data_IF_119598485634
#
_entry.id   IF_119598485634
#
_cell.length_a   1.000
_cell.length_b   1.000
_cell.length_c   1.000
_cell.angle_alpha   90.00
_cell.angle_beta   90.00
_cell.angle_gamma   90.00
#
_symmetry.space_group_name_H-M   'P 1'
#
loop_
_entity.id
_entity.type
_entity.pdbx_description
1 polymer ?
#
# COMPACT_ATOMS: atom_id res chain seq x y z
N UNK A 1 9.19 26.31 -15.26
CA UNK A 1 10.23 26.30 -14.50
C UNK A 1 8.84 26.03 -13.52
N UNK A 2 9.08 24.51 -12.82
CA UNK A 2 8.12 24.14 -11.88
C UNK A 2 8.54 24.47 -10.03
N UNK A 3 8.11 25.00 -9.75
CA UNK A 3 8.31 25.91 -7.96
C UNK A 3 8.45 24.95 -7.26
N UNK A 4 9.46 25.47 -6.32
CA UNK A 4 9.90 24.03 -5.22
C UNK A 4 8.93 24.20 -4.16
N UNK A 5 7.77 24.54 -4.34
CA UNK A 5 6.70 24.90 -3.66
C UNK A 5 5.44 24.00 -4.46
N UNK A 6 5.79 23.88 -5.45
CA UNK A 6 4.73 22.67 -6.14
C UNK A 6 5.44 21.59 -6.17
N UNK A 7 6.95 21.45 -6.37
CA UNK A 7 7.34 19.94 -6.19
C UNK A 7 6.85 19.22 -4.87
N UNK A 8 7.31 19.95 -3.78
CA UNK A 8 6.56 19.50 -2.61
C UNK A 8 5.16 18.85 -2.28
N UNK A 9 4.30 19.89 -2.99
CA UNK A 9 3.18 19.60 -3.26
C UNK A 9 3.15 17.89 -3.74
N UNK A 10 3.44 18.11 -4.76
CA UNK A 10 3.31 17.08 -5.81
C UNK A 10 3.83 15.58 -4.89
N UNK A 11 5.09 16.10 -4.04
CA UNK A 11 5.57 14.56 -3.10
C UNK A 11 4.72 14.21 -2.39
N UNK A 12 4.13 15.68 -1.75
CA UNK A 12 3.09 14.99 -0.41
C UNK A 12 1.75 14.12 -1.07
N UNK A 13 1.90 14.92 -2.09
CA UNK A 13 0.56 14.25 -2.84
C UNK A 13 0.74 13.10 -3.33
N UNK A 14 1.81 12.15 -3.81
CA UNK A 14 2.22 11.21 -3.80
C UNK A 14 2.17 10.22 -3.16
N UNK A 15 2.79 10.61 -1.99
CA UNK A 15 2.53 10.16 -0.40
C UNK A 15 1.45 9.62 -0.17
N UNK A 16 0.66 10.89 0.30
CA UNK A 16 -1.10 10.70 0.47
C UNK A 16 -1.64 9.65 -0.82
N UNK A 17 -1.02 9.52 -1.95
CA UNK A 17 -1.94 8.71 -2.85
C UNK A 17 -2.09 7.39 -2.81
N UNK A 18 -0.99 6.57 -1.85
CA UNK A 18 -0.63 5.49 -1.66
C UNK A 18 -2.20 4.74 -0.79
N UNK A 19 -2.85 5.62 -0.30
CA UNK A 19 -4.25 5.38 0.72
C UNK A 19 -5.36 6.01 -0.15
N UNK A 20 -4.90 6.62 -1.27
CA UNK A 20 -6.32 7.69 -2.15
C UNK A 20 -6.43 8.56 -1.82
N UNK A 21 -5.48 9.18 -0.89
CA UNK A 21 -5.93 10.75 -0.42
C UNK A 21 -4.85 11.82 -1.63
N UNK A 22 -5.38 12.38 -2.40
CA UNK A 22 -5.22 13.55 -3.23
C UNK A 22 -4.75 14.90 -2.31
N UNK A 23 -3.94 14.88 -1.63
CA UNK A 23 -4.07 15.97 -0.50
C UNK A 23 -2.82 15.63 0.05
N UNK A 24 -1.93 17.22 -0.29
CA UNK A 24 -0.60 17.14 0.56
C UNK A 24 -0.46 17.15 1.90
N UNK A 25 -1.31 17.56 2.56
CA UNK A 25 -1.21 17.71 4.22
C UNK A 25 -1.62 16.29 4.99
N UNK A 26 -2.03 15.31 4.60
CA UNK A 26 -2.23 13.95 4.59
C UNK A 26 -1.55 13.45 4.32
N UNK A 27 -0.78 13.08 2.73
CA UNK A 27 0.54 12.87 2.67
C UNK A 27 1.67 13.21 3.67
N UNK A 28 1.94 14.39 4.31
CA UNK A 28 2.53 14.96 5.04
C UNK A 28 2.36 14.33 6.21
N UNK A 29 1.47 14.01 7.14
CA UNK A 29 1.01 13.35 8.03
C UNK A 29 1.81 11.80 7.81
N UNK A 30 1.15 11.17 6.63
CA UNK A 30 2.18 9.73 6.16
C UNK A 30 3.76 9.70 6.54
N UNK A 31 3.77 10.97 5.87
CA UNK A 31 5.46 10.92 5.45
C UNK A 31 6.37 11.01 7.36
N UNK A 32 5.55 11.73 7.83
CA UNK A 32 5.76 12.04 9.76
C UNK A 32 5.71 10.72 10.34
N UNK A 33 4.48 9.60 9.83
CA UNK A 33 4.32 9.16 10.52
C UNK A 33 5.60 7.38 9.98
N UNK A 34 5.55 7.65 9.10
CA UNK A 34 6.77 6.61 8.34
C UNK A 34 7.87 6.93 9.07
N UNK A 35 8.45 8.35 9.28
CA UNK A 35 9.60 9.36 9.98
C UNK A 35 9.62 8.54 11.42
N UNK A 36 8.80 8.23 12.41
CA UNK A 36 8.40 7.99 13.77
C UNK A 36 8.57 6.76 14.05
N UNK A 37 8.14 5.70 12.69
CA UNK A 37 8.96 4.35 12.67
C UNK A 37 10.34 4.01 12.40
N UNK A 38 10.52 4.78 11.24
CA UNK A 38 12.23 4.29 11.44
C UNK A 38 12.58 5.33 10.10
N UNK A 39 13.40 6.42 10.52
CA UNK A 39 14.12 7.33 9.50
C UNK A 39 14.57 6.81 8.14
N UNK A 40 15.34 5.79 7.76
CA UNK A 40 15.82 5.33 6.72
C UNK A 40 14.41 4.74 6.48
N UNK A 41 13.37 4.54 6.36
CA UNK A 41 12.31 4.60 5.98
C UNK A 41 11.52 5.35 4.85
N UNK A 42 11.30 6.58 5.82
CA UNK A 42 11.16 8.25 5.70
C UNK A 42 12.02 8.14 4.35
N UNK A 43 13.21 8.65 4.67
CA UNK A 43 14.58 9.02 3.47
C UNK A 43 13.78 8.16 2.00
N UNK A 44 13.87 6.88 2.44
CA UNK A 44 14.00 6.16 0.83
C UNK A 44 12.00 5.91 0.26
N UNK A 45 11.43 6.66 0.77
CA UNK A 45 9.85 6.52 0.67
C UNK A 45 10.32 7.65 -0.07
N UNK A 46 10.62 8.72 0.23
CA UNK A 46 10.62 10.41 -0.35
C UNK A 46 11.48 9.69 -1.77
N UNK A 47 12.67 9.20 -1.98
CA UNK A 47 13.40 8.93 -2.68
C UNK A 47 12.85 7.90 -3.63
N UNK A 48 11.86 7.40 -3.73
CA UNK A 48 11.36 6.01 -4.91
C UNK A 48 10.13 7.18 -5.47
N UNK A 49 9.85 7.64 -4.18
CA UNK A 49 8.01 8.98 -4.65
C UNK A 49 9.33 9.75 -5.80
N UNK A 50 10.39 10.31 -5.17
CA UNK A 50 10.82 11.65 -6.59
C UNK A 50 11.19 10.73 -7.81
N UNK A 51 11.79 9.36 -7.94
CA UNK A 51 12.42 8.70 -9.18
C UNK A 51 11.11 8.57 -9.86
N UNK A 52 9.83 7.88 -9.18
CA UNK A 52 9.01 7.49 -10.51
C UNK A 52 7.69 8.92 -11.38
N UNK A 53 8.06 9.48 -9.80
CA UNK A 53 7.36 11.17 -10.43
C UNK A 53 8.47 11.68 -11.88
N UNK A 54 9.83 11.52 -10.99
CA UNK A 54 10.57 12.43 -12.74
C UNK A 54 10.71 11.46 -13.89
N UNK A 55 10.39 9.82 -13.74
CA UNK A 55 10.52 8.94 -14.69
C UNK A 55 9.28 9.55 -15.05
N UNK A 56 7.86 9.69 -14.28
CA UNK A 56 6.69 10.59 -15.33
C UNK A 56 7.16 11.14 -16.04
N UNK A 57 7.51 12.13 -15.75
CA UNK A 57 8.01 13.73 -16.32
C UNK A 57 8.36 13.51 -17.65
N UNK A 58 9.84 12.66 -17.07
CA UNK A 58 10.70 12.41 -18.60
C UNK A 58 10.10 11.68 -20.01
N UNK A 59 9.72 10.52 -18.77
CA UNK A 59 8.77 9.96 -20.19
C UNK A 59 7.24 10.22 -20.75
N UNK A 60 7.16 11.49 -20.39
CA UNK A 60 5.73 12.26 -21.27
C UNK A 60 4.57 12.09 -20.60
N UNK A 61 4.61 11.59 -19.18
CA UNK A 61 3.39 11.03 -18.99
C UNK A 61 2.18 12.34 -18.77
N UNK A 62 0.95 12.96 -18.38
CA UNK A 62 -0.02 13.43 -18.21
C UNK A 62 0.66 14.64 -17.01
N UNK A 63 0.72 15.57 -17.46
CA UNK A 63 0.92 16.81 -15.96
C UNK A 63 0.32 17.36 -15.25
N UNK A 64 -0.94 16.92 -15.20
CA UNK A 64 -2.40 16.97 -14.42
C UNK A 64 -2.18 15.68 -13.16
N UNK A 65 -1.74 14.76 -13.97
CA UNK A 65 -2.10 13.48 -13.22
C UNK A 65 -0.63 13.25 -12.48
N UNK A 66 0.56 13.81 -13.11
CA UNK A 66 1.80 14.26 -11.99
C UNK A 66 1.31 15.34 -10.85
N UNK A 67 0.91 16.28 -11.25
CA UNK A 67 0.44 17.60 -9.96
C UNK A 67 -0.27 16.68 -8.97
N UNK A 68 -1.36 15.69 -9.26
CA UNK A 68 -2.10 14.70 -8.52
C UNK A 68 -1.18 13.79 -7.78
N UNK A 69 0.13 13.84 -8.20
CA UNK A 69 0.92 12.49 -7.21
C UNK A 69 0.84 11.20 -7.95
N UNK A 70 -0.26 11.21 -8.97
CA UNK A 70 -0.43 9.72 -8.88
C UNK A 70 0.76 8.36 -9.68
N UNK A 71 2.24 8.85 -10.07
CA UNK A 71 3.01 8.91 -10.52
C UNK A 71 3.76 8.45 -9.15
N UNK A 72 3.84 9.18 -7.88
CA UNK A 72 4.74 8.92 -6.92
C UNK A 72 4.40 7.69 -5.97
N UNK A 73 3.10 7.42 -5.84
CA UNK A 73 2.91 6.42 -4.41
C UNK A 73 3.47 5.26 -4.47
N UNK A 74 3.60 4.40 -6.27
CA UNK A 74 4.06 3.04 -6.23
C UNK A 74 5.71 3.36 -6.36
N UNK A 75 6.20 4.25 -6.85
CA UNK A 75 8.05 4.31 -6.21
C UNK A 75 8.35 4.42 -4.57
N UNK A 76 6.68 5.08 -4.26
CA UNK A 76 7.03 5.26 -2.71
C UNK A 76 6.95 4.30 -1.35
N UNK A 77 6.15 3.24 -2.21
CA UNK A 77 5.88 1.95 -1.70
C UNK A 77 6.89 0.80 -1.93
N UNK A 78 7.66 1.44 -3.42
CA UNK A 78 8.99 0.68 -3.87
C UNK A 78 10.15 0.96 -3.21
N UNK A 79 10.39 1.85 -2.76
CA UNK A 79 11.80 2.70 -1.93
C UNK A 79 11.18 2.26 -0.30
N UNK A 80 10.03 1.93 -0.20
CA UNK A 80 9.92 1.47 1.62
C UNK A 80 9.83 -0.03 1.38
N UNK A 81 9.68 -0.85 0.44
CA UNK A 81 10.15 -2.07 0.69
C UNK A 81 11.40 -2.60 0.26
N UNK A 82 12.50 -1.85 -0.26
CA UNK A 82 13.51 -1.95 -0.49
C UNK A 82 14.74 -1.99 1.30
N UNK A 83 13.91 -0.77 2.06
CA UNK A 83 14.19 -0.64 3.26
C UNK A 83 13.76 -2.18 4.48
N UNK A 84 12.42 -2.94 4.03
CA UNK A 84 11.69 -3.91 4.75
C UNK A 84 12.92 -5.45 4.31
N UNK A 85 13.23 -5.42 3.00
CA UNK A 85 13.55 -6.76 2.25
C UNK A 85 14.67 -6.69 1.65
N UNK A 86 15.73 -5.51 2.19
CA UNK A 86 17.10 -5.87 1.96
C UNK A 86 18.21 -4.88 2.67
N UNK A 87 19.34 -5.28 2.33
CA UNK A 87 20.09 -4.61 3.13
C UNK A 87 20.16 -3.61 2.63
N UNK A 88 20.39 -2.41 3.13
CA UNK A 88 20.94 -1.00 2.68
C UNK A 88 22.59 -0.79 2.27
N UNK A 89 22.80 -0.58 1.15
CA UNK A 89 23.84 -0.88 0.45
C UNK A 89 23.89 -0.19 -1.17
N UNK A 90 25.01 0.71 -1.56
CA UNK A 90 24.45 0.85 -3.34
C UNK A 90 23.88 0.54 -4.01
N UNK A 91 24.49 -1.03 -4.17
CA UNK A 91 23.36 -2.26 -5.01
C UNK A 91 21.67 -2.24 -4.22
N UNK A 92 21.51 -1.94 -3.62
CA UNK A 92 19.85 -2.10 -2.98
C UNK A 92 19.64 -0.50 -3.38
N UNK A 93 20.33 0.89 -3.16
CA UNK A 93 20.21 1.86 -3.75
C UNK A 93 19.46 1.96 -4.71
N UNK A 94 20.77 1.16 -6.01
CA UNK A 94 20.68 1.66 -7.55
C UNK A 94 18.87 0.53 -7.62
N UNK A 95 18.81 -0.70 -7.38
CA UNK A 95 18.29 -1.81 -7.29
C UNK A 95 16.91 -0.80 -7.35
N UNK A 96 16.64 -0.18 -6.21
CA UNK A 96 15.41 0.85 -5.78
C UNK A 96 15.05 1.38 -6.95
N UNK A 97 15.75 2.45 -7.17
CA UNK A 97 15.62 3.33 -8.20
C UNK A 97 15.30 2.58 -9.92
N UNK A 98 15.70 1.59 -10.07
CA UNK A 98 15.25 0.60 -11.18
C UNK A 98 14.25 0.65 -11.23
N UNK A 99 13.30 -0.25 -9.77
CA UNK A 99 12.31 -1.08 -9.30
C UNK A 99 11.48 0.37 -9.86
N UNK A 100 11.60 1.79 -9.12
CA UNK A 100 10.82 2.86 -8.95
C UNK A 100 10.69 3.31 -10.34
N UNK A 101 11.43 3.29 -11.13
CA UNK A 101 11.33 3.76 -12.71
C UNK A 101 10.16 2.31 -13.30
N UNK A 102 10.59 1.13 -12.75
CA UNK A 102 10.01 0.22 -13.66
C UNK A 102 8.33 -0.04 -12.96
N UNK A 103 8.44 0.75 -11.79
CA UNK A 103 7.04 0.64 -11.26
C UNK A 103 5.90 1.75 -12.07
N UNK A 104 6.61 2.98 -12.45
CA UNK A 104 5.88 3.59 -13.12
C UNK A 104 5.65 3.68 -14.34
N UNK A 105 6.42 2.62 -15.26
CA UNK A 105 5.99 2.33 -16.80
C UNK A 105 5.25 1.00 -16.70
N UNK A 106 5.07 0.23 -15.79
CA UNK A 106 3.67 -0.67 -15.97
C UNK A 106 2.85 -0.25 -15.44
N UNK A 107 2.70 1.23 -14.81
CA UNK A 107 1.29 2.26 -14.88
C UNK A 107 0.88 2.43 -15.77
N UNK A 108 2.04 2.66 -16.77
CA UNK A 108 1.95 3.67 -17.80
C UNK A 108 0.75 2.32 -18.85
N UNK A 109 1.50 0.63 -18.61
CA UNK A 109 0.37 -0.01 -19.04
C UNK A 109 -0.68 -0.06 -18.60
N UNK A 110 -1.15 -0.23 -17.32
CA UNK A 110 -2.53 -0.13 -16.72
C UNK A 110 -3.28 1.01 -17.14
N UNK A 111 -2.68 2.42 -17.25
CA UNK A 111 -3.56 3.48 -18.29
C UNK A 111 -4.11 3.15 -19.88
N UNK A 112 -2.89 2.59 -20.54
CA UNK A 112 -3.53 1.88 -21.74
C UNK A 112 -4.39 1.08 -21.99
N UNK A 113 -4.47 -0.21 -20.94
CA UNK A 113 -5.60 -0.95 -21.29
C UNK A 113 -7.07 -0.40 -21.11
N UNK A 114 -6.83 0.62 -20.27
CA UNK A 114 -8.38 1.09 -19.67
C UNK A 114 -9.53 0.70 -18.96
N UNK A 115 -9.69 -0.65 -18.90
CA UNK A 115 -10.45 -1.80 -18.37
C UNK A 115 -10.16 -2.07 -16.89
N UNK A 116 -8.84 -1.82 -16.12
CA UNK A 116 -9.00 -1.58 -14.89
C UNK A 116 -7.82 -0.80 -14.00
N UNK A 117 -8.85 -0.10 -13.07
CA UNK A 117 -7.48 0.98 -12.38
C UNK A 117 -6.01 -0.12 -12.63
N UNK A 118 -4.28 0.74 -12.41
CA UNK A 118 -3.78 0.25 -11.76
C UNK A 118 -3.53 0.21 -10.45
N UNK A 119 -4.14 0.91 -9.61
CA UNK A 119 -4.40 0.93 -7.94
C UNK A 119 -2.39 0.76 -7.77
N UNK A 120 -2.27 -0.23 -6.65
CA UNK A 120 -0.72 -0.59 -6.00
C UNK A 120 0.18 -1.96 -7.30
N UNK A 121 -0.64 -2.42 -8.40
CA UNK A 121 -0.03 -3.34 -9.16
C UNK A 121 1.07 -3.05 -9.55
N UNK A 122 1.22 -2.02 -10.08
CA UNK A 122 2.59 -1.37 -10.43
C UNK A 122 3.66 -2.03 -9.37
N UNK A 123 3.89 -1.32 -8.24
CA UNK A 123 4.61 -1.86 -7.11
C UNK A 123 4.73 -3.36 -7.01
N UNK A 124 3.69 -3.78 -6.82
CA UNK A 124 3.37 -5.14 -6.56
C UNK A 124 4.61 -5.78 -7.59
N UNK A 125 4.21 -5.88 -8.60
CA UNK A 125 4.92 -6.26 -10.15
C UNK A 125 6.62 -6.27 -9.92
N UNK A 126 6.52 -4.26 -9.46
CA UNK A 126 8.23 -4.17 -9.44
C UNK A 126 8.53 -5.12 -8.51
N UNK A 127 8.50 -4.57 -7.25
CA UNK A 127 8.84 -5.50 -6.57
C UNK A 127 8.82 -7.11 -6.23
N UNK A 128 8.31 -7.68 -6.46
CA UNK A 128 8.17 -9.10 -7.01
C UNK A 128 9.20 -9.99 -8.29
N UNK A 129 9.22 -8.66 -9.27
CA UNK A 129 10.11 -8.98 -10.03
C UNK A 129 11.72 -8.90 -9.65
N UNK A 130 11.67 -7.58 -8.70
CA UNK A 130 13.48 -7.11 -7.73
C UNK A 130 13.50 -8.35 -6.83
N UNK A 131 12.62 -8.75 -6.08
CA UNK A 131 12.88 -9.73 -5.08
C UNK A 131 13.43 -10.79 -5.91
N UNK A 132 12.23 -11.47 -6.86
CA UNK A 132 12.96 -12.66 -7.97
C UNK A 132 14.27 -12.72 -7.92
N UNK A 133 14.42 -11.02 -8.78
CA UNK A 133 15.71 -11.52 -9.21
C UNK A 133 17.12 -11.00 -8.24
N UNK A 134 16.68 -10.92 -6.91
CA UNK A 134 17.76 -10.84 -6.04
C UNK A 134 17.89 -12.03 -5.21
N UNK A 135 17.04 -12.86 -5.71
CA UNK A 135 16.65 -14.53 -4.99
C UNK A 135 17.79 -15.29 -5.72
N UNK A 136 17.26 -15.08 -7.16
CA UNK A 136 18.70 -15.57 -8.45
C UNK A 136 19.82 -15.28 -7.97
N UNK A 137 20.25 -13.94 -8.10
CA UNK A 137 21.62 -13.29 -8.49
C UNK A 137 21.89 -12.59 -7.56
N UNK A 138 21.64 -12.16 -6.84
CA UNK A 138 22.13 -11.51 -5.10
C UNK A 138 21.62 -11.95 -4.22
N UNK A 139 21.15 -13.02 -3.45
CA UNK A 139 20.53 -13.57 -2.25
C UNK A 139 21.03 -12.64 -0.95
N UNK A 140 22.20 -12.40 -0.94
CA UNK A 140 22.95 -12.11 0.30
C UNK A 140 22.06 -10.55 0.71
N UNK A 141 22.05 -9.95 -0.60
CA UNK A 141 21.16 -8.85 -0.01
C UNK A 141 20.01 -8.55 0.51
N UNK A 142 19.29 -9.87 0.03
CA UNK A 142 18.11 -10.06 1.05
C UNK A 142 18.09 -10.20 2.53
N UNK A 143 17.32 -9.45 3.35
CA UNK A 143 17.06 -9.61 4.73
C UNK A 143 16.73 -11.17 4.79
N UNK A 144 16.91 -11.89 5.43
CA UNK A 144 16.08 -12.97 6.12
C UNK A 144 14.83 -12.25 7.24
N UNK A 145 13.98 -13.41 7.04
CA UNK A 145 12.69 -13.44 8.34
C UNK A 145 13.14 -13.61 9.52
N UNK A 146 13.65 -12.89 10.18
CA UNK A 146 14.34 -13.82 11.77
C UNK A 146 12.87 -14.06 12.72
N UNK A 147 13.59 -15.42 13.17
CA UNK A 147 12.37 -16.34 13.90
C UNK A 147 12.65 -15.55 15.36
N UNK A 148 11.16 -15.31 14.85
CA UNK A 148 10.62 -14.77 16.49
C UNK A 148 10.52 -15.59 17.56
N UNK A 149 11.15 -15.62 18.62
CA UNK A 149 10.66 -16.25 19.63
C UNK A 149 9.17 -16.67 20.56
N UNK A 150 8.67 -17.64 20.54
CA UNK A 150 7.43 -17.74 20.98
C UNK A 150 6.87 -17.36 22.25
N UNK A 151 7.22 -16.11 22.65
CA UNK A 151 6.18 -15.99 23.47
C UNK A 151 4.71 -15.81 22.94
N UNK A 152 3.85 -16.83 24.10
CA UNK A 152 2.49 -16.51 24.33
C UNK A 152 2.40 -15.30 24.63
N UNK A 153 2.09 -14.47 23.82
CA UNK A 153 1.01 -13.11 23.72
C UNK A 153 -0.03 -13.24 23.57
N UNK A 154 -1.01 -12.75 24.03
CA UNK A 154 -2.59 -12.35 23.96
C UNK A 154 -2.65 -11.39 22.43
N UNK A 155 -3.76 -11.55 22.18
CA UNK A 155 -3.90 -10.24 20.90
C UNK A 155 -4.44 -9.14 21.44
N UNK A 156 -3.45 -8.47 21.01
CA UNK A 156 -3.87 -6.83 21.23
C UNK A 156 -4.09 -6.05 20.19
N UNK A 157 -6.01 -6.08 20.15
CA UNK A 157 -6.61 -5.65 19.09
C UNK A 157 -6.24 -4.08 18.90
N UNK A 158 -5.72 -3.38 19.71
CA UNK A 158 -5.57 -1.67 19.48
C UNK A 158 -4.26 -1.84 18.76
N UNK A 159 -3.06 -2.61 18.61
CA UNK A 159 -2.09 -2.50 18.26
C UNK A 159 -2.58 -3.64 16.79
N UNK A 160 -3.03 -4.52 17.30
CA UNK A 160 -3.50 -4.92 15.52
C UNK A 160 -3.99 -4.02 14.77
N UNK A 161 -4.76 -3.36 15.23
CA UNK A 161 -6.13 -2.25 14.56
C UNK A 161 -5.13 -1.16 13.89
N UNK A 162 -4.07 -1.12 14.58
CA UNK A 162 -3.10 0.65 14.60
C UNK A 162 -2.32 -0.15 13.26
N UNK A 163 -1.35 -1.25 13.78
CA UNK A 163 -0.70 -1.88 12.69
C UNK A 163 -1.57 -2.60 11.26
N UNK A 164 -2.34 -2.81 11.43
CA UNK A 164 -3.37 -2.98 10.64
C UNK A 164 -3.06 -1.75 9.23
N UNK A 165 -3.31 -0.07 10.02
CA UNK A 165 -3.57 0.74 8.65
C UNK A 165 -1.44 0.89 8.48
N UNK A 166 -0.81 1.04 9.65
CA UNK A 166 0.45 1.47 9.44
C UNK A 166 1.18 0.36 8.27
N UNK A 167 0.67 -0.63 8.35
CA UNK A 167 1.27 -2.26 7.02
C UNK A 167 1.16 -1.87 5.95
N UNK A 168 -0.13 -0.84 5.63
CA UNK A 168 -0.47 0.00 4.54
C UNK A 168 1.10 0.09 3.35
N UNK A 169 1.98 0.94 4.45
CA UNK A 169 3.35 0.98 3.52
C UNK A 169 4.22 0.90 4.61
N UNK A 170 3.84 -0.89 5.35
CA UNK A 170 5.19 -1.37 5.82
C UNK A 170 5.76 -1.19 7.29
N UNK A 171 4.64 -0.28 8.30
CA UNK A 171 5.09 0.76 9.08
C UNK A 171 4.02 -0.22 10.43
N UNK A 172 5.02 -1.10 11.38
CA UNK A 172 4.51 -1.74 12.56
C UNK A 172 4.79 -0.74 14.21
N UNK A 173 4.21 0.90 13.74
CA UNK A 173 3.96 1.74 14.69
C UNK A 173 2.85 2.19 15.57
N UNK A 174 2.38 1.62 16.20
CA UNK A 174 1.02 2.19 16.71
C UNK A 174 0.91 3.86 16.54
N UNK A 175 1.95 4.81 17.19
CA UNK A 175 1.55 6.28 16.45
C UNK A 175 1.99 6.49 15.54
N UNK A 176 2.12 5.67 14.13
CA UNK A 176 1.76 6.15 12.66
C UNK A 176 1.13 5.09 12.36
N UNK A 177 0.27 4.60 12.68
CA UNK A 177 -1.11 3.72 12.55
C UNK A 177 -1.93 5.06 12.07
N UNK A 178 -2.09 5.80 13.37
CA UNK A 178 -3.06 6.78 14.05
C UNK A 178 -2.43 7.77 13.34
N UNK A 179 -1.21 8.58 12.52
CA UNK A 179 -1.04 9.62 12.29
C UNK A 179 -1.87 9.38 10.64
N UNK A 180 -2.02 7.79 10.08
CA UNK A 180 -2.18 7.48 9.12
C UNK A 180 -3.71 7.97 8.71
N UNK A 181 -4.33 7.56 9.76
CA UNK A 181 -6.01 7.16 9.92
C UNK A 181 -5.94 9.33 10.06
N UNK A 182 -5.21 9.41 10.77
CA UNK A 182 -5.90 11.73 11.01
C UNK A 182 -5.12 11.95 9.33
N UNK A 183 -4.29 11.27 8.94
CA UNK A 183 -3.92 11.89 7.57
C UNK A 183 -5.60 11.65 6.52
N UNK A 184 -5.84 10.44 6.74
CA UNK A 184 -6.98 10.06 5.95
C UNK A 184 -8.16 11.40 6.42
N UNK A 185 -8.36 11.22 7.66
CA UNK A 185 -9.10 11.71 8.10
C UNK A 185 -9.02 13.60 7.58
N UNK A 186 -8.22 14.06 7.79
CA UNK A 186 -7.68 15.41 7.06
C UNK A 186 -8.82 15.93 5.70
N UNK A 187 -8.56 14.72 5.10
CA UNK A 187 -9.07 14.84 3.32
C UNK A 187 -10.42 14.52 3.17
N UNK A 188 -10.88 13.32 4.01
CA UNK A 188 -11.94 12.69 4.03
C UNK A 188 -12.68 11.54 5.08
N UNK A 189 -13.42 12.01 5.62
CA UNK A 189 -14.35 11.53 7.05
C UNK A 189 -15.10 10.30 6.23
N UNK A 190 -15.06 9.80 4.83
CA UNK A 190 -16.08 9.33 4.43
C UNK A 190 -14.39 7.94 4.54
N UNK A 191 -13.34 8.35 3.73
CA UNK A 191 -12.25 7.25 3.92
C UNK A 191 -11.71 6.70 5.01
N UNK A 192 -11.87 7.55 6.30
CA UNK A 192 -11.31 7.62 7.36
C UNK A 192 -12.43 6.19 8.25
N UNK A 193 -13.69 6.72 7.79
CA UNK A 193 -14.53 5.68 8.37
C UNK A 193 -14.28 4.36 7.68
N UNK A 194 -14.45 3.96 6.53
CA UNK A 194 -13.83 2.96 5.75
C UNK A 194 -12.26 2.35 6.46
N UNK A 195 -11.73 3.11 6.28
CA UNK A 195 -10.22 2.56 7.11
C UNK A 195 -10.38 1.93 8.36
N UNK A 196 -11.18 2.38 8.95
CA UNK A 196 -11.91 1.77 10.60
C UNK A 196 -12.41 0.81 10.22
N UNK A 197 -13.49 0.35 9.33
CA UNK A 197 -13.85 -0.86 8.79
C UNK A 197 -13.00 -1.83 8.52
N UNK A 198 -11.86 -1.38 7.26
CA UNK A 198 -11.25 -2.42 6.79
C UNK A 198 -10.15 -3.05 7.73
N UNK A 199 -10.19 -2.07 8.53
CA UNK A 199 -8.66 -2.08 10.12
C UNK A 199 -9.12 -3.50 10.98
N UNK A 200 -10.28 -3.27 11.21
CA UNK A 200 -11.41 -4.17 12.07
C UNK A 200 -12.05 -5.19 11.80
N UNK A 201 -12.63 -5.57 10.16
CA UNK A 201 -13.08 -6.63 9.60
C UNK A 201 -12.30 -7.87 9.88
N UNK A 202 -10.94 -7.88 9.33
CA UNK A 202 -10.36 -8.84 9.68
C UNK A 202 -9.81 -9.45 10.48
N UNK A 203 -9.98 -8.53 11.98
CA UNK A 203 -10.02 -8.34 13.26
C UNK A 203 -10.67 -9.58 14.00
N UNK A 204 -11.87 -9.76 13.29
CA UNK A 204 -12.88 -10.53 13.61
C UNK A 204 -12.93 -12.14 12.82
N UNK A 205 -11.91 -12.26 12.21
CA UNK A 205 -11.69 -13.39 11.62
C UNK A 205 -10.43 -13.75 12.31
N UNK A 206 -9.71 -13.55 13.37
CA UNK A 206 -9.22 -13.77 14.06
C UNK A 206 -9.03 -15.23 14.54
N UNK A 207 -10.63 -15.46 14.95
CA UNK A 207 -11.11 -16.85 15.16
C UNK A 207 -10.69 -18.15 14.30
N UNK A 208 -9.97 -17.63 12.88
CA UNK A 208 -9.99 -18.58 12.09
C UNK A 208 -9.00 -19.92 12.57
N UNK A 209 -9.09 -21.03 12.00
CA UNK A 209 -7.80 -21.82 12.21
C UNK A 209 -6.70 -21.67 11.16
N UNK A 210 -5.50 -21.33 11.73
CA UNK A 210 -4.36 -21.11 11.32
C UNK A 210 -3.89 -19.43 11.39
N UNK A 211 -4.67 -18.50 11.81
CA UNK A 211 -4.00 -17.57 12.36
C UNK A 211 -3.63 -17.44 13.78
N UNK A 212 -2.38 -17.51 13.86
CA UNK A 212 -1.42 -16.88 14.86
C UNK A 212 -2.03 -15.60 15.49
N UNK A 213 -1.60 -15.31 16.89
CA UNK A 213 -1.74 -14.03 17.98
C UNK A 213 -0.87 -12.92 17.27
N UNK A 214 0.32 -13.61 16.87
CA UNK A 214 1.83 -12.65 16.51
C UNK A 214 1.46 -11.84 15.17
N UNK A 215 0.64 -12.68 13.88
CA UNK A 215 0.66 -12.33 12.77
C UNK A 215 -0.16 -11.28 12.55
N UNK A 216 -1.48 -11.31 13.97
CA UNK A 216 -2.58 -10.34 13.94
C UNK A 216 -1.65 -9.07 14.80
N UNK A 217 -1.11 -9.08 15.73
CA UNK A 217 -0.77 -7.77 16.20
C UNK A 217 0.46 -7.39 15.63
N UNK A 218 0.99 -7.72 14.20
CA UNK A 218 1.75 -7.56 13.40
C UNK A 218 1.10 -6.69 12.57
N UNK A 219 -0.25 -6.66 12.18
CA UNK A 219 -0.84 -5.98 11.80
C UNK A 219 -1.37 -6.75 10.39
N UNK A 220 -1.01 -8.10 10.04
CA UNK A 220 -0.61 -8.45 8.62
C UNK A 220 -1.91 -8.69 7.88
N UNK A 221 -2.91 -8.51 8.68
CA UNK A 221 -4.38 -9.34 8.28
C UNK A 221 -5.28 -7.98 7.98
N UNK A 222 -5.10 -6.88 8.19
CA UNK A 222 -5.30 -5.34 8.12
C UNK A 222 -5.20 -4.49 6.94
N UNK A 223 -3.83 -4.43 6.79
CA UNK A 223 -3.72 -3.61 5.62
C UNK A 223 -4.29 -3.83 4.28
N UNK A 224 -4.47 -4.70 3.47
CA UNK A 224 -5.01 -5.47 2.43
C UNK A 224 -6.86 -4.71 2.77
N UNK A 225 -7.19 -5.02 3.68
CA UNK A 225 -8.69 -4.47 4.29
C UNK A 225 -8.57 -3.23 4.05
N UNK A 226 -7.94 -2.12 4.62
CA UNK A 226 -7.83 -0.74 4.62
C UNK A 226 -8.06 -0.55 3.30
N UNK A 227 -7.12 -0.76 2.32
CA UNK A 227 -7.12 -0.43 1.11
C UNK A 227 -8.26 -0.56 -0.05
N UNK A 228 -8.75 -2.16 0.10
CA UNK A 228 -10.47 -2.58 -0.11
C UNK A 228 -11.51 -1.34 -0.21
N UNK A 229 -10.97 -0.84 1.34
CA UNK A 229 -12.17 -0.43 2.34
C UNK A 229 -12.55 1.20 1.45
N UNK A 230 -11.33 1.67 1.31
CA UNK A 230 -10.76 2.97 0.75
C UNK A 230 -11.44 3.16 -0.38
N UNK A 231 -10.59 2.07 -1.09
CA UNK A 231 -11.22 2.08 -2.57
C UNK A 231 -12.33 1.62 -3.06
N UNK A 232 -13.36 1.21 -2.49
CA UNK A 232 -14.62 1.08 -2.81
C UNK A 232 -15.88 1.76 -1.63
N UNK A 233 -15.46 2.22 -1.09
CA UNK A 233 -16.55 3.07 0.08
C UNK A 233 -17.29 4.34 -0.37
N UNK A 234 -18.07 4.16 -0.35
CA UNK A 234 -19.07 5.73 -0.33
C UNK A 234 -19.93 5.79 0.93
N UNK A 235 -21.18 6.77 0.17
CA UNK A 235 -21.94 6.65 1.50
C UNK A 235 -23.33 5.87 1.52
N UNK A 236 -23.16 5.44 0.31
CA UNK A 236 -24.68 4.02 0.18
C UNK A 236 -24.21 3.04 1.45
N UNK A 237 -25.38 2.32 1.42
CA UNK A 237 -25.31 1.01 1.54
C UNK A 237 -25.33 -0.08 1.20
N UNK A 238 -25.05 0.20 -0.28
CA UNK A 238 -24.88 -0.98 -1.48
C UNK A 238 -22.83 -1.01 -1.01
N UNK A 239 -22.24 -0.09 -1.34
CA UNK A 239 -20.94 0.43 -0.92
C UNK A 239 -20.58 -0.45 0.31
N UNK A 240 -21.58 -0.06 1.40
CA UNK A 240 -21.27 -1.20 2.53
C UNK A 240 -21.04 -2.71 2.60
N UNK A 241 -21.98 -2.92 1.60
CA UNK A 241 -21.96 -4.02 1.27
C UNK A 241 -20.63 -5.04 0.53
N UNK A 242 -20.31 -4.41 -0.45
CA UNK A 242 -19.40 -4.58 -1.28
C UNK A 242 -17.92 -4.49 -1.25
N UNK A 243 -17.38 -3.31 -0.14
CA UNK A 243 -16.86 -3.38 0.75
C UNK A 243 -16.40 -4.31 1.73
N UNK A 244 -17.00 -4.68 2.47
CA UNK A 244 -17.09 -5.89 3.55
C UNK A 244 -17.01 -7.05 2.70
N UNK A 245 -17.53 -7.39 1.18
CA UNK A 245 -17.40 -8.39 0.75
C UNK A 245 -15.75 -8.33 0.32
N UNK A 246 -15.32 -7.64 -0.01
CA UNK A 246 -13.83 -7.10 -0.80
C UNK A 246 -13.09 -6.91 0.16
N UNK A 247 -12.96 -6.39 1.56
CA UNK A 247 -12.35 -7.04 2.40
C UNK A 247 -11.90 -8.66 3.47
N UNK A 248 -13.17 -9.01 3.22
CA UNK A 248 -13.28 -10.54 3.59
C UNK A 248 -12.63 -11.16 2.67
N UNK A 249 -12.63 -11.19 1.43
CA UNK A 249 -11.80 -11.90 0.36
C UNK A 249 -10.54 -11.28 0.26
N UNK A 250 -10.07 -10.35 0.22
CA UNK A 250 -8.69 -9.90 0.34
C UNK A 250 -8.29 -10.53 1.52
N UNK A 251 -8.48 -10.99 2.65
CA UNK A 251 -8.32 -11.64 3.73
C UNK A 251 -7.62 -12.78 3.87
N UNK A 252 -8.84 -13.77 3.41
CA UNK A 252 -8.51 -14.91 2.50
C UNK A 252 -7.62 -15.05 1.49
N UNK A 253 -7.11 -14.02 0.94
CA UNK A 253 -6.11 -14.10 0.03
C UNK A 253 -4.64 -13.93 0.55
N UNK A 254 -4.97 -13.36 1.17
CA UNK A 254 -4.41 -12.89 2.23
C UNK A 254 -3.33 -14.20 3.24
N UNK A 255 -4.51 -15.10 4.11
CA UNK A 255 -4.13 -16.00 4.57
C UNK A 255 -3.40 -17.50 3.36
N UNK A 256 -4.27 -17.39 2.48
CA UNK A 256 -3.60 -17.73 1.16
C UNK A 256 -2.15 -17.74 0.62
N UNK A 257 -2.41 -16.70 0.40
CA UNK A 257 -0.65 -16.02 0.27
C UNK A 257 0.60 -16.49 1.19
N UNK A 258 0.09 -15.83 2.25
CA UNK A 258 1.27 -16.16 3.61
C UNK A 258 0.87 -17.91 3.56
N UNK A 259 -0.13 -18.67 3.28
CA UNK A 259 0.51 -19.94 3.41
C UNK A 259 1.72 -21.00 2.62
N UNK A 260 1.65 -20.05 1.44
CA UNK A 260 1.87 -20.66 0.32
C UNK A 260 3.30 -19.62 0.05
N UNK A 261 4.15 -19.23 1.23
CA UNK A 261 5.39 -18.50 1.25
C UNK A 261 5.16 -17.14 0.54
N UNK A 262 4.60 -16.59 0.26
CA UNK A 262 4.34 -15.55 -1.07
C UNK A 262 4.61 -14.46 -0.30
N UNK A 263 5.43 -13.17 -0.61
CA UNK A 263 5.63 -12.04 -0.02
C UNK A 263 4.37 -11.29 -0.68
N UNK A 264 3.05 -11.40 0.04
CA UNK A 264 1.80 -10.95 -0.65
C UNK A 264 1.86 -9.59 -1.32
N UNK A 265 2.70 -8.45 -0.20
CA UNK A 265 2.68 -7.15 -0.27
C UNK A 265 0.90 -7.12 -0.36
N UNK A 266 0.42 -5.87 -1.24
CA UNK A 266 -0.67 -5.31 -1.37
C UNK A 266 -1.84 -6.21 -2.50
N UNK A 267 -1.13 -7.31 -3.02
CA UNK A 267 -1.85 -7.86 -3.83
C UNK A 267 -3.23 -8.22 -3.47
N UNK A 268 -3.57 -8.91 -2.34
CA UNK A 268 -5.09 -9.42 -1.83
C UNK A 268 -6.23 -8.51 -2.22
N UNK A 269 -5.61 -7.14 -1.73
CA UNK A 269 -6.10 -5.99 -1.88
C UNK A 269 -6.75 -5.61 -3.70
N UNK A 270 -5.72 -5.62 -4.55
CA UNK A 270 -5.82 -5.24 -6.04
C UNK A 270 -6.85 -6.55 -6.34
N UNK A 271 -6.83 -7.90 -6.39
CA UNK A 271 -7.74 -8.80 -6.62
C UNK A 271 -8.76 -9.06 -6.64
N UNK A 272 -8.97 -8.90 -5.05
CA UNK A 272 -9.92 -7.99 -4.67
C UNK A 272 -11.01 -7.09 -5.08
N UNK A 273 -10.69 -6.15 -5.01
CA UNK A 273 -11.30 -5.12 -5.64
C UNK A 273 -11.45 -5.13 -6.80
N UNK A 274 -10.30 -5.63 -7.98
CA UNK A 274 -10.62 -6.06 -9.16
C UNK A 274 -11.94 -7.47 -10.04
N UNK A 275 -12.37 -8.32 -8.68
CA UNK A 275 -13.21 -9.09 -8.65
C UNK A 275 -14.04 -8.59 -8.09
N UNK A 276 -14.58 -7.68 -7.27
CA UNK A 276 -15.87 -7.03 -6.73
C UNK A 276 -16.32 -6.15 -8.08
N UNK A 277 -15.19 -5.21 -8.86
CA UNK A 277 -15.46 -4.48 -9.68
C UNK A 277 -16.16 -5.12 -10.57
N UNK A 278 -15.89 -6.59 -10.91
CA UNK A 278 -16.17 -7.33 -12.08
C UNK A 278 -17.33 -7.54 -12.37
N UNK A 279 -17.57 -7.86 -11.00
CA UNK A 279 -18.99 -8.31 -10.24
C UNK A 279 -19.88 -7.63 -10.40
N UNK A 280 -19.70 -5.85 -10.05
CA UNK A 280 -20.75 -5.42 -10.20
C UNK A 280 -20.88 -4.80 -11.36
N UNK A 281 -20.30 -4.72 -12.59
CA UNK A 281 -20.18 -4.52 -13.96
C UNK A 281 -21.46 -5.94 -14.64
N UNK A 282 -21.15 -7.26 -14.06
CA UNK A 282 -22.29 -8.15 -14.43
C UNK A 282 -23.74 -7.71 -13.44
N UNK A 283 -23.81 -7.19 -12.47
CA UNK A 283 -25.05 -7.48 -11.53
C UNK A 283 -25.80 -5.70 -11.61
N UNK A 284 -25.03 -4.79 -12.37
CA UNK A 284 -25.69 -3.88 -12.29
C UNK A 284 -24.94 -3.36 -13.81
N UNK A 285 -25.84 -3.61 -15.03
CA UNK A 285 -25.54 -2.80 -16.11
C UNK A 285 -25.85 -2.21 -16.12
N UNK A 286 -25.22 -0.79 -16.27
CA UNK A 286 -25.43 0.78 -16.69
C UNK A 286 -24.51 2.19 -15.76
N UNK A 287 -23.77 1.24 -14.86
CA UNK A 287 -22.88 2.74 -13.45
C UNK A 287 -21.71 2.73 -13.93
N UNK A 288 -20.97 2.30 -15.27
CA UNK A 288 -19.93 3.17 -15.56
C UNK A 288 -19.55 3.39 -17.20
N UNK A 289 -19.81 4.90 -17.30
CA UNK A 289 -18.97 5.11 -18.35
C UNK A 289 -17.51 5.96 -17.78
#
# INVERSE_FOLDING_TARGET
>A
MVSVYNSLLVLGRGIGQVMFQNNALSGLLMLIGIFLNSWQMGILAISGNIISTLTAYFSGYGRDDIKDGLYGFNGTLVGIAVGVFMELSIGSLLLMAVASCVSTWISRLFNLQRSLPGFTAPFILSVWGLLGFCTWIMPDILLASDAVNDIIQGINYFQAFSFGIGQVMFQGNIWTGLLFLVGILVNSRTAAFYTVIGAFLPILLAVLPGIDAETLNMGLMGYNGVLCAIALGNRTLKSFVWVSCSVLLSTLLQIIGMNLEITTLTAPFVVSVWVIMGIQKLVIPGTVK
#
